data_IF_486432943875
#
_entry.id   IF_486432943875
#
_cell.length_a   1.000
_cell.length_b   1.000
_cell.length_c   1.000
_cell.angle_alpha   90.00
_cell.angle_beta   90.00
_cell.angle_gamma   90.00
#
_symmetry.space_group_name_H-M   'P 1'
#
loop_
_entity.id
_entity.type
_entity.pdbx_description
1 polymer ?
#
# COMPACT_ATOMS: atom_id res chain seq x y z
N UNK A 1 -8.31 -9.71 -16.94
CA UNK A 1 -6.87 -9.20 -16.84
C UNK A 1 -6.01 -10.19 -17.68
N UNK A 2 -5.56 -9.52 -18.36
CA UNK A 2 -4.42 -10.18 -18.97
C UNK A 2 -3.47 -10.95 -18.58
N UNK A 3 -3.10 -12.07 -19.30
CA UNK A 3 -2.40 -13.03 -18.38
C UNK A 3 -0.77 -12.28 -18.65
N UNK A 4 -0.86 -11.43 -19.20
CA UNK A 4 0.88 -10.48 -19.70
C UNK A 4 0.58 -9.06 -18.78
N UNK A 5 -0.42 -8.57 -18.24
CA UNK A 5 -0.33 -7.88 -17.07
C UNK A 5 0.09 -8.36 -15.70
N UNK A 6 -0.45 -9.62 -15.26
CA UNK A 6 0.21 -10.18 -14.27
C UNK A 6 1.30 -10.63 -14.01
N UNK A 7 1.51 -10.98 -15.41
CA UNK A 7 3.49 -11.85 -15.40
C UNK A 7 4.12 -10.37 -15.36
N UNK A 8 3.95 -9.23 -15.55
CA UNK A 8 4.10 -7.85 -15.83
C UNK A 8 4.35 -7.48 -14.29
N UNK A 9 2.99 -7.82 -13.57
CA UNK A 9 3.44 -7.08 -12.64
C UNK A 9 3.88 -8.14 -11.28
N UNK A 10 3.51 -9.74 -11.17
CA UNK A 10 4.96 -10.81 -10.82
C UNK A 10 5.75 -10.64 -10.99
N UNK A 11 6.55 -10.15 -11.60
CA UNK A 11 7.82 -9.26 -12.33
C UNK A 11 8.55 -8.34 -11.75
N UNK A 12 7.83 -7.32 -11.61
CA UNK A 12 7.66 -5.83 -10.88
C UNK A 12 8.17 -5.99 -9.54
N UNK A 13 6.83 -7.09 -8.96
CA UNK A 13 6.97 -7.29 -7.69
C UNK A 13 8.06 -7.99 -6.95
N UNK A 14 8.39 -9.36 -8.07
CA UNK A 14 10.02 -9.71 -7.35
C UNK A 14 11.15 -8.78 -7.74
N UNK A 15 11.27 -8.60 -8.63
CA UNK A 15 12.23 -7.18 -8.49
C UNK A 15 12.25 -6.42 -7.22
N UNK A 16 10.69 -5.41 -7.11
CA UNK A 16 11.00 -4.87 -5.92
C UNK A 16 11.12 -5.67 -4.47
N UNK A 17 10.56 -7.09 -4.10
CA UNK A 17 10.99 -7.23 -3.25
C UNK A 17 12.59 -7.67 -3.23
N UNK A 18 13.55 -8.08 -4.25
CA UNK A 18 14.56 -8.48 -4.77
C UNK A 18 15.58 -7.25 -3.69
N UNK A 19 15.00 -5.90 -4.19
CA UNK A 19 15.71 -4.30 -3.92
C UNK A 19 15.54 -4.43 -2.82
N UNK A 20 14.46 -4.56 -1.70
CA UNK A 20 14.11 -4.44 -0.66
C UNK A 20 14.83 -5.25 0.15
N UNK A 21 15.13 -6.53 -0.16
CA UNK A 21 15.50 -7.84 0.71
C UNK A 21 17.44 -7.27 0.83
N UNK A 22 17.66 -6.79 -0.47
CA UNK A 22 19.40 -6.10 -0.33
C UNK A 22 19.59 -5.15 0.53
N UNK A 23 18.52 -4.06 0.87
CA UNK A 23 18.62 -2.37 1.64
C UNK A 23 19.20 -2.83 2.48
N UNK A 24 18.56 -4.00 3.56
CA UNK A 24 19.27 -4.01 4.91
C UNK A 24 20.33 -4.09 5.01
N UNK A 25 20.84 -5.27 3.77
CA UNK A 25 22.28 -5.84 3.77
C UNK A 25 23.22 -4.34 3.53
N UNK A 26 22.86 -3.98 2.34
CA UNK A 26 23.55 -2.54 2.08
C UNK A 26 23.85 -1.46 3.43
N UNK A 27 22.96 -1.06 4.31
CA UNK A 27 23.03 -0.35 5.43
C UNK A 27 23.97 -1.12 6.15
N UNK A 28 24.15 -2.37 6.37
CA UNK A 28 25.23 -2.85 6.95
C UNK A 28 26.61 -2.97 6.85
N UNK A 29 26.25 -2.69 5.46
CA UNK A 29 28.04 -2.23 4.92
C UNK A 29 28.29 -0.64 5.51
N UNK A 30 27.28 0.15 5.78
CA UNK A 30 27.77 1.50 5.89
C UNK A 30 27.12 2.05 7.44
N UNK A 31 27.28 1.54 8.43
CA UNK A 31 27.32 1.48 9.78
C UNK A 31 27.74 2.78 10.21
N UNK A 32 29.50 3.47 9.43
CA UNK A 32 29.44 4.74 9.73
C UNK A 32 28.72 5.90 9.64
N UNK A 33 27.97 5.80 8.09
CA UNK A 33 26.85 7.11 8.28
C UNK A 33 25.68 6.56 9.10
N UNK A 34 25.26 7.71 10.10
CA UNK A 34 23.72 8.04 10.86
C UNK A 34 22.99 7.80 10.64
N UNK A 35 21.84 7.38 11.20
CA UNK A 35 20.92 6.97 10.28
C UNK A 35 19.89 7.85 10.43
N UNK A 36 19.93 9.20 10.59
CA UNK A 36 19.10 10.47 10.47
C UNK A 36 19.92 11.36 9.35
N UNK A 37 20.94 10.72 9.00
CA UNK A 37 21.23 11.56 7.63
C UNK A 37 20.79 11.12 5.99
N UNK A 38 21.38 9.24 6.87
CA UNK A 38 20.66 8.40 5.96
C UNK A 38 18.97 8.98 4.78
N UNK A 39 18.16 9.50 6.54
CA UNK A 39 16.65 9.57 6.02
C UNK A 39 16.65 10.92 5.63
N UNK A 40 17.51 11.74 6.18
CA UNK A 40 17.51 13.43 5.58
C UNK A 40 17.70 12.89 4.16
N UNK A 41 18.67 12.53 3.72
CA UNK A 41 18.85 12.33 2.04
C UNK A 41 17.99 11.99 1.35
N UNK A 42 16.64 10.73 2.24
CA UNK A 42 15.81 9.90 1.04
C UNK A 42 14.43 11.23 1.09
N UNK A 43 14.04 12.14 2.44
CA UNK A 43 13.56 13.19 2.40
C UNK A 43 13.32 14.14 1.23
N UNK A 44 14.38 14.58 1.50
CA UNK A 44 14.99 15.91 0.24
C UNK A 44 14.96 15.17 -1.52
N UNK A 45 15.43 14.25 -1.32
CA UNK A 45 15.43 13.46 -2.64
C UNK A 45 13.74 13.26 -3.61
N UNK A 46 13.12 12.89 -2.74
CA UNK A 46 11.28 12.30 -2.16
C UNK A 46 11.19 13.59 -2.62
N UNK A 47 11.15 14.90 -1.73
CA UNK A 47 10.83 16.22 -2.22
C UNK A 47 10.93 16.33 -3.24
N UNK A 48 11.97 16.46 -4.21
CA UNK A 48 12.55 17.12 -5.39
C UNK A 48 12.00 16.11 -5.96
N UNK A 49 12.07 14.97 -6.23
CA UNK A 49 10.88 13.68 -7.03
C UNK A 49 9.69 14.34 -7.29
N UNK A 50 9.16 14.65 -5.87
CA UNK A 50 7.69 14.97 -5.52
C UNK A 50 6.87 16.17 -6.42
N UNK A 51 8.08 17.09 -6.29
CA UNK A 51 8.18 18.64 -7.51
C UNK A 51 7.88 17.77 -8.50
N UNK A 52 9.01 17.43 -9.00
CA UNK A 52 9.39 17.44 -10.24
C UNK A 52 8.46 16.22 -11.25
N UNK A 53 7.90 15.60 -10.14
CA UNK A 53 6.62 14.66 -10.75
C UNK A 53 4.90 15.49 -10.81
N UNK A 54 4.62 16.46 -10.00
CA UNK A 54 3.68 17.18 -9.65
C UNK A 54 4.05 18.21 -11.49
N UNK A 55 5.15 18.67 -11.26
CA UNK A 55 5.58 19.82 -12.81
C UNK A 55 4.93 19.39 -14.00
N UNK A 56 5.16 17.98 -14.24
CA UNK A 56 4.89 16.86 -14.92
C UNK A 56 3.42 16.74 -15.10
N UNK A 57 3.15 16.31 -14.29
CA UNK A 57 1.44 15.94 -13.99
C UNK A 57 0.53 17.29 -14.21
N UNK A 58 1.25 18.32 -13.75
CA UNK A 58 0.42 19.77 -14.16
C UNK A 58 -0.94 19.99 -13.12
N UNK A 59 -0.45 19.44 -11.84
CA UNK A 59 -1.78 18.79 -10.82
C UNK A 59 -1.70 19.59 -9.55
N UNK A 60 -0.96 21.49 -9.90
CA UNK A 60 -0.65 22.32 -9.23
C UNK A 60 -2.23 22.86 -8.29
N UNK A 61 -3.10 23.32 -8.78
CA UNK A 61 -4.89 23.19 -8.96
C UNK A 61 -4.80 22.41 -7.25
N UNK A 62 -4.78 20.96 -7.60
CA UNK A 62 -5.32 20.66 -6.53
C UNK A 62 -4.24 20.55 -5.23
N UNK A 63 -2.86 20.83 -5.83
CA UNK A 63 -2.31 20.72 -3.83
C UNK A 63 -2.19 22.33 -3.46
N UNK A 64 -2.74 23.46 -4.32
CA UNK A 64 -2.84 24.35 -3.79
C UNK A 64 -4.70 24.22 -2.97
N UNK A 65 -5.56 24.00 -3.74
CA UNK A 65 -7.01 23.16 -2.60
C UNK A 65 -6.65 22.42 -1.75
N UNK A 66 -5.75 21.41 -1.85
CA UNK A 66 -5.68 20.61 -0.45
C UNK A 66 -4.68 21.30 0.40
N UNK A 67 -3.60 22.70 0.40
CA UNK A 67 -3.21 23.29 1.42
C UNK A 67 -4.37 24.73 2.34
N UNK A 68 -5.52 24.64 1.60
CA UNK A 68 -6.13 25.55 2.24
C UNK A 68 -6.96 24.55 3.30
N UNK A 69 -7.03 23.11 3.33
CA UNK A 69 -7.42 22.43 4.29
C UNK A 69 -6.48 22.16 5.07
N UNK A 70 -6.31 22.59 6.49
CA UNK A 70 -5.39 22.84 7.61
C UNK A 70 -5.55 20.91 8.19
N UNK A 71 -7.05 20.81 7.99
CA UNK A 71 -7.06 19.32 8.63
C UNK A 71 -6.10 18.09 7.81
N UNK A 72 -6.54 18.24 6.26
CA UNK A 72 -5.90 16.87 5.68
C UNK A 72 -4.49 17.60 5.63
N UNK A 73 -4.10 18.85 5.69
CA UNK A 73 -2.57 18.81 5.81
C UNK A 73 -1.93 18.11 7.24
N UNK A 74 -2.42 18.44 7.84
CA UNK A 74 -2.15 18.26 9.58
C UNK A 74 -2.14 16.38 9.47
N UNK A 75 -3.02 15.80 9.43
CA UNK A 75 -3.16 14.37 9.07
C UNK A 75 -2.17 13.46 8.40
N UNK A 76 -1.59 14.87 6.61
CA UNK A 76 -0.56 14.35 6.16
C UNK A 76 0.81 14.22 6.84
N UNK A 77 1.08 15.38 7.54
CA UNK A 77 2.34 15.55 8.36
C UNK A 77 2.22 14.76 9.57
N UNK A 78 0.96 14.11 9.84
CA UNK A 78 1.05 13.51 11.41
C UNK A 78 1.51 11.90 10.24
N UNK A 79 0.86 11.65 9.49
CA UNK A 79 1.39 10.43 8.75
C UNK A 79 2.63 10.39 8.25
N UNK A 80 3.17 11.36 7.62
CA UNK A 80 4.35 11.63 7.47
C UNK A 80 5.57 11.08 8.43
N UNK A 81 5.20 11.91 9.71
CA UNK A 81 5.84 11.84 10.81
C UNK A 81 5.77 10.19 11.21
N UNK A 82 4.68 9.60 11.50
CA UNK A 82 4.93 8.27 11.97
C UNK A 82 5.30 7.22 10.92
N UNK A 83 5.55 7.90 9.52
CA UNK A 83 6.02 6.31 8.68
C UNK A 83 7.62 7.15 8.65
N UNK A 84 7.95 8.54 8.44
CA UNK A 84 9.40 8.28 8.42
C UNK A 84 9.91 8.22 10.03
N UNK A 85 9.13 8.27 11.66
CA UNK A 85 9.54 7.99 12.43
C UNK A 85 9.89 6.14 12.23
N UNK A 86 9.19 5.74 11.87
CA UNK A 86 8.80 4.13 11.94
C UNK A 86 10.15 3.79 10.70
N UNK A 87 10.99 4.32 9.65
CA UNK A 87 11.69 4.22 8.92
C UNK A 87 13.02 4.62 9.96
N UNK A 88 12.54 5.44 10.46
CA UNK A 88 14.26 5.77 11.17
C UNK A 88 14.79 4.47 12.30
N UNK A 89 13.48 4.49 12.91
CA UNK A 89 13.66 3.16 13.80
C UNK A 89 14.07 1.55 13.57
N UNK A 90 13.42 1.60 12.12
CA UNK A 90 14.37 0.58 11.35
C UNK A 90 15.63 0.72 10.88
N UNK A 91 16.21 1.79 10.51
CA UNK A 91 17.52 1.98 10.18
C UNK A 91 18.83 2.14 11.24
N UNK A 92 17.89 2.25 12.36
CA UNK A 92 18.69 2.88 13.97
C UNK A 92 18.48 1.36 13.98
N UNK A 93 17.96 0.32 14.46
CA UNK A 93 17.51 -1.15 14.94
C UNK A 93 18.66 -2.02 13.84
N UNK A 94 18.48 -1.82 12.61
CA UNK A 94 19.69 -2.09 11.48
C UNK A 94 21.31 -2.11 12.07
N UNK A 95 21.05 -0.47 12.17
CA UNK A 95 22.57 -0.16 12.49
C UNK A 95 23.10 -0.55 14.10
N UNK A 96 22.27 -0.32 14.83
CA UNK A 96 23.14 -0.89 16.49
C UNK A 96 22.92 -2.75 16.11
N UNK A 97 23.27 -3.37 15.15
CA UNK A 97 22.46 -5.33 15.26
C UNK A 97 21.63 -5.26 15.88
N UNK A 98 20.52 -4.62 15.88
CA UNK A 98 19.00 -5.21 16.34
C UNK A 98 18.64 -5.91 15.36
N UNK A 99 18.79 -5.94 14.36
CA UNK A 99 18.26 -6.70 13.50
C UNK A 99 17.31 -7.55 13.08
N UNK A 100 17.08 -8.37 14.21
CA UNK A 100 16.25 -9.46 14.76
C UNK A 100 15.17 -8.96 15.73
N UNK A 101 14.97 -8.09 16.20
CA UNK A 101 14.07 -7.25 17.12
C UNK A 101 13.40 -6.94 15.20
N UNK A 102 13.99 -5.44 14.52
CA UNK A 102 13.52 -5.24 13.40
C UNK A 102 12.96 -5.61 12.80
N UNK A 103 12.92 -6.87 12.01
CA UNK A 103 12.61 -8.34 11.59
C UNK A 103 11.26 -8.96 12.37
N UNK A 104 11.23 -9.09 13.48
CA UNK A 104 9.66 -9.23 14.79
C UNK A 104 9.01 -8.40 14.44
N UNK A 105 9.61 -6.83 14.31
CA UNK A 105 8.64 -5.76 14.56
C UNK A 105 8.07 -5.97 12.89
N UNK A 106 8.15 -5.87 11.88
CA UNK A 106 7.85 -6.28 10.71
C UNK A 106 6.96 -7.54 10.20
N UNK A 107 7.31 -8.49 11.09
CA UNK A 107 6.17 -9.60 11.00
C UNK A 107 4.97 -9.20 11.63
N UNK A 108 5.10 -8.48 13.18
CA UNK A 108 3.77 -8.10 13.94
C UNK A 108 2.99 -6.69 12.96
N UNK A 109 3.70 -6.24 12.19
CA UNK A 109 2.59 -5.07 11.43
C UNK A 109 1.93 -5.65 10.92
N UNK A 110 1.68 -6.81 9.76
CA UNK A 110 0.26 -7.14 8.97
C UNK A 110 -0.60 -7.66 10.35
N UNK A 111 0.10 -8.54 11.57
CA UNK A 111 -1.00 -8.81 12.42
C UNK A 111 -1.66 -8.01 12.96
N UNK A 112 -1.27 -6.81 13.69
CA UNK A 112 -1.49 -4.93 14.03
C UNK A 112 -2.38 -4.91 12.99
N UNK A 113 -2.58 -4.51 11.63
CA UNK A 113 -2.95 -4.42 10.55
C UNK A 113 -4.10 -4.79 10.75
N UNK A 114 -3.86 -6.14 11.14
CA UNK A 114 -5.67 -7.23 10.80
C UNK A 114 -6.68 -6.91 11.60
N UNK A 115 -5.66 -6.73 12.95
CA UNK A 115 -5.88 -6.56 14.46
C UNK A 115 -6.71 -5.11 14.43
N UNK A 116 -6.39 -4.25 14.05
CA UNK A 116 -6.69 -3.11 14.04
C UNK A 116 -7.83 -2.73 12.89
N UNK A 117 -7.56 -3.60 11.44
CA UNK A 117 -9.35 -3.73 10.44
C UNK A 117 -9.62 -4.41 11.02
N UNK A 118 -10.16 -4.97 12.45
CA UNK A 118 -10.86 -6.18 12.87
C UNK A 118 -11.79 -4.93 14.04
N UNK A 119 -11.07 -4.24 14.72
CA UNK A 119 -11.66 -3.49 15.56
C UNK A 119 -12.28 -1.89 14.62
N UNK A 120 -12.07 -2.18 13.67
CA UNK A 120 -12.59 -0.31 13.21
C UNK A 120 -13.13 -1.49 12.13
N UNK A 121 -13.20 -2.38 11.30
CA UNK A 121 -14.37 -2.37 10.13
C UNK A 121 -14.98 -3.73 11.21
N UNK A 122 -14.71 -4.26 12.01
CA UNK A 122 -15.74 -5.15 12.57
C UNK A 122 -15.54 -6.39 11.68
N UNK A 123 -15.16 -6.53 11.01
CA UNK A 123 -15.34 -7.65 10.03
C UNK A 123 -15.08 -9.02 11.04
N UNK A 124 -15.26 -9.78 11.35
CA UNK A 124 -14.83 -11.21 11.54
C UNK A 124 -14.17 -12.11 10.76
N UNK A 125 -13.29 -11.81 10.57
CA UNK A 125 -12.45 -13.29 9.77
C UNK A 125 -13.61 -14.42 9.87
N UNK A 126 -14.30 -14.72 9.20
CA UNK A 126 -14.94 -16.55 9.15
C UNK A 126 -13.84 -17.55 8.51
N UNK A 127 -13.26 -18.16 9.97
CA UNK A 127 -12.45 -19.08 10.04
C UNK A 127 -12.36 -19.73 8.85
N UNK A 128 -10.82 -19.36 8.21
CA UNK A 128 -11.01 -19.88 6.97
C UNK A 128 -10.60 -21.59 7.11
N UNK A 129 -11.56 -22.64 6.77
CA UNK A 129 -11.65 -23.80 6.06
C UNK A 129 -10.33 -24.42 6.56
N UNK A 130 -9.99 -24.14 7.63
CA UNK A 130 -8.61 -25.87 8.17
C UNK A 130 -9.20 -26.89 7.82
N UNK A 131 -9.58 -27.28 7.28
CA UNK A 131 -10.42 -28.30 6.23
C UNK A 131 -9.83 -28.83 5.47
N UNK A 132 -8.55 -29.14 4.70
CA UNK A 132 -8.95 -29.52 3.10
C UNK A 132 -10.11 -30.10 2.76
N UNK A 133 -9.93 -29.70 0.98
CA UNK A 133 -11.62 -29.93 0.10
C UNK A 133 -12.47 -29.37 0.17
N UNK A 134 -12.65 -28.34 -0.51
CA UNK A 134 -13.24 -28.16 -1.73
C UNK A 134 -12.68 -27.14 -2.94
N UNK A 135 -12.36 -27.68 -3.44
CA UNK A 135 -11.92 -27.18 -4.87
C UNK A 135 -12.55 -27.20 -6.03
N UNK A 136 -13.60 -26.01 -5.77
CA UNK A 136 -15.06 -26.33 -6.53
C UNK A 136 -16.02 -25.31 -6.67
N UNK A 137 -16.63 -24.99 -5.67
CA UNK A 137 -17.58 -24.28 -5.30
C UNK A 137 -17.85 -22.82 -5.15
N UNK A 138 -16.77 -22.34 -4.84
CA UNK A 138 -17.03 -20.66 -4.59
C UNK A 138 -16.68 -19.67 -5.99
N UNK A 139 -16.40 -20.28 -7.08
CA UNK A 139 -16.15 -19.44 -7.88
C UNK A 139 -17.94 -19.22 -8.86
N UNK A 140 -19.05 -20.30 -7.96
CA UNK A 140 -20.63 -19.97 -8.28
C UNK A 140 -21.46 -19.06 -7.66
N UNK A 141 -20.32 -18.70 -6.49
CA UNK A 141 -20.91 -18.09 -5.46
C UNK A 141 -20.85 -16.17 -5.49
N UNK A 142 -19.52 -15.71 -5.61
CA UNK A 142 -19.49 -14.65 -6.17
C UNK A 142 -20.12 -13.95 -7.05
N UNK A 143 -20.76 -14.38 -8.49
CA UNK A 143 -21.36 -13.75 -9.46
C UNK A 143 -23.01 -13.70 -8.94
N UNK A 144 -23.25 -14.31 -7.92
CA UNK A 144 -24.54 -13.75 -7.35
C UNK A 144 -24.87 -12.23 -6.55
N UNK A 145 -23.42 -12.89 -5.82
CA UNK A 145 -23.26 -11.18 -4.90
C UNK A 145 -23.10 -10.09 -5.37
N UNK A 146 -22.73 -9.95 -6.59
CA UNK A 146 -21.82 -8.89 -6.98
C UNK A 146 -23.84 -8.51 -8.07
N UNK A 147 -24.25 -9.14 -8.27
CA UNK A 147 -25.91 -8.98 -8.95
C UNK A 147 -26.21 -7.79 -8.19
N UNK A 148 -26.45 -7.97 -6.42
CA UNK A 148 -27.03 -7.47 -6.10
C UNK A 148 -26.83 -6.55 -5.56
N UNK A 149 -25.14 -5.93 -5.38
CA UNK A 149 -24.47 -4.80 -5.13
C UNK A 149 -25.15 -3.65 -6.13
N UNK A 150 -24.78 -4.36 -7.33
CA UNK A 150 -25.00 -2.95 -8.48
C UNK A 150 -26.31 -2.70 -8.83
N UNK A 151 -27.31 -2.88 -7.78
CA UNK A 151 -28.84 -2.23 -7.51
C UNK A 151 -29.26 -1.24 -6.79
N UNK A 152 -27.82 -1.04 -6.34
CA UNK A 152 -27.92 0.27 -5.40
C UNK A 152 -27.52 1.36 -5.47
N UNK A 153 -26.99 1.30 -6.47
CA UNK A 153 -25.98 2.61 -6.93
C UNK A 153 -26.84 3.47 -7.90
N UNK A 154 -27.77 4.45 -7.76
CA UNK A 154 -28.00 5.35 -8.64
C UNK A 154 -27.18 5.38 -9.84
N UNK A 155 -27.33 5.13 -10.86
CA UNK A 155 -26.08 5.33 -12.12
C UNK A 155 -27.50 6.04 -13.29
N UNK A 156 -26.23 6.90 -13.77
CA UNK A 156 -26.92 7.63 -15.09
C UNK A 156 -27.31 7.46 -15.94
N UNK A 157 -28.62 8.08 -16.60
CA UNK A 157 -28.88 6.91 -17.74
C UNK A 157 -28.06 7.08 -19.17
N UNK A 158 -27.08 7.66 -18.85
CA UNK A 158 -25.75 7.25 -20.25
C UNK A 158 -24.93 6.48 -20.07
N UNK A 159 -24.53 5.32 -18.97
CA UNK A 159 -24.03 4.06 -19.26
C UNK A 159 -24.93 2.93 -19.14
N UNK A 160 -25.98 2.80 -19.40
CA UNK A 160 -26.76 1.98 -19.63
C UNK A 160 -27.01 1.41 -21.41
N UNK A 161 -26.68 2.43 -21.97
CA UNK A 161 -26.44 2.41 -23.63
C UNK A 161 -25.15 1.56 -23.89
N UNK A 162 -24.26 1.71 -22.79
CA UNK A 162 -23.18 1.07 -23.97
C UNK A 162 -23.41 -0.47 -23.09
N UNK A 163 -23.56 -0.81 -21.89
CA UNK A 163 -23.67 -2.69 -21.44
C UNK A 163 -24.77 -3.23 -22.93
N UNK A 164 -25.54 -2.40 -22.85
CA UNK A 164 -26.91 -3.51 -23.83
C UNK A 164 -26.39 -3.67 -25.26
N UNK A 165 -25.05 -3.19 -25.83
CA UNK A 165 -24.36 -3.27 -26.76
C UNK A 165 -23.16 -4.21 -27.53
N UNK A 166 -22.76 -4.45 -26.37
CA UNK A 166 -21.29 -5.15 -26.19
C UNK A 166 -21.85 -7.06 -25.83
N UNK A 167 -23.47 -7.03 -26.18
CA UNK A 167 -24.23 -8.50 -25.50
C UNK A 167 -24.61 -9.35 -26.41
N UNK A 168 -24.21 -9.08 -27.87
CA UNK A 168 -24.41 -9.68 -29.16
C UNK A 168 -23.51 -10.34 -30.15
#
# INVERSE_FOLDING_TARGET
MDAKQTRQGVLLALAAYFIWGIAPAYFKFIHYVPADEILTHRVIWSFFFMIALMSVSRQWSGVKTLLKTPKKVFLLALSAVLIGGNWLLFIWAVNNHHMLEASLGYFINPLVNIVLGMIFLGERFRRMQWGGRDSGLLRRAGSALDFRLAAGYRLRPGVQLCVLRAGT
#
